data_IF_418873146594
#
_entry.id   IF_418873146594
#
_cell.length_a   1.000
_cell.length_b   1.000
_cell.length_c   1.000
_cell.angle_alpha   90.00
_cell.angle_beta   90.00
_cell.angle_gamma   90.00
#
_symmetry.space_group_name_H-M   'P 1'
#
loop_
_entity.id
_entity.type
_entity.pdbx_description
1 polymer ?
#
# COMPACT_ATOMS: atom_id res chain seq x y z
N UNK A 1 -5.36 -5.84 11.70
CA UNK A 1 -5.05 -4.62 10.47
C UNK A 1 -5.00 -5.10 8.97
N UNK A 2 -5.27 -4.57 8.13
CA UNK A 2 -4.39 -4.44 6.57
C UNK A 2 -4.55 -3.28 6.26
N UNK A 3 -3.16 -2.80 5.85
CA UNK A 3 -3.00 -1.67 5.29
C UNK A 3 -2.52 -2.23 3.69
N UNK A 4 -3.60 -1.69 2.82
CA UNK A 4 -2.94 -1.20 1.75
C UNK A 4 -2.08 -0.22 1.16
N UNK A 5 -0.41 -0.27 0.66
CA UNK A 5 0.25 0.52 0.11
C UNK A 5 0.61 0.68 -1.39
N UNK A 6 -0.02 1.18 -1.97
CA UNK A 6 -0.06 1.66 -3.39
C UNK A 6 0.71 2.38 -4.00
N UNK A 7 1.96 2.62 -4.94
CA UNK A 7 2.28 3.59 -5.79
C UNK A 7 2.85 3.26 -7.17
N UNK A 8 3.63 3.48 -7.94
CA UNK A 8 4.58 3.14 -8.79
C UNK A 8 5.76 2.20 -8.62
N UNK A 9 6.06 1.35 -9.82
CA UNK A 9 7.12 0.05 -9.63
C UNK A 9 8.01 0.72 -10.00
N UNK A 10 8.50 2.00 -10.03
CA UNK A 10 9.84 2.55 -10.06
C UNK A 10 9.22 4.30 -9.63
N UNK A 11 9.71 4.78 -9.23
CA UNK A 11 10.18 5.82 -8.01
C UNK A 11 11.54 6.74 -7.75
N UNK A 12 11.36 8.01 -7.43
CA UNK A 12 12.24 8.88 -7.14
C UNK A 12 13.26 8.40 -5.89
N UNK A 13 14.42 8.50 -5.17
CA UNK A 13 15.04 8.34 -4.03
C UNK A 13 13.90 8.76 -2.69
N UNK A 14 13.32 10.15 -2.64
CA UNK A 14 12.55 10.77 -2.15
C UNK A 14 11.36 9.89 -1.62
N UNK A 15 10.46 9.59 -2.63
CA UNK A 15 9.62 8.62 -2.54
C UNK A 15 9.99 7.80 -2.16
N UNK A 16 11.02 6.78 -2.78
CA UNK A 16 11.18 5.47 -1.92
C UNK A 16 11.49 5.51 -0.48
N UNK A 17 12.26 6.42 -0.39
CA UNK A 17 11.89 6.45 1.67
C UNK A 17 10.85 6.89 2.36
N UNK A 18 9.73 7.92 2.00
CA UNK A 18 8.66 8.07 1.83
C UNK A 18 8.39 6.81 2.78
N UNK A 19 8.42 5.84 1.43
CA UNK A 19 7.67 4.81 1.35
C UNK A 19 7.94 3.55 2.37
N UNK A 20 9.46 3.85 2.27
CA UNK A 20 9.85 2.81 3.82
C UNK A 20 9.74 3.74 4.94
N UNK A 21 9.59 4.86 5.40
CA UNK A 21 9.32 4.97 6.68
C UNK A 21 7.43 5.02 6.61
N UNK A 22 6.60 5.06 5.88
CA UNK A 22 5.20 4.57 5.86
C UNK A 22 5.79 3.00 6.21
N UNK A 23 6.20 1.79 6.03
CA UNK A 23 5.90 0.63 5.79
C UNK A 23 6.67 0.43 7.53
N UNK A 24 7.73 1.23 8.09
CA UNK A 24 7.99 0.92 9.27
C UNK A 24 7.21 1.26 10.09
N UNK A 25 6.40 2.59 9.75
CA UNK A 25 5.21 2.84 10.46
C UNK A 25 4.13 1.91 10.93
N UNK A 26 3.93 1.29 9.77
CA UNK A 26 2.79 0.00 9.61
C UNK A 26 3.22 -1.00 10.63
N UNK A 27 4.67 -1.29 10.30
CA UNK A 27 5.16 -2.60 11.20
C UNK A 27 5.36 -2.29 12.74
N UNK A 28 5.73 -0.64 12.64
CA UNK A 28 5.70 -0.76 14.56
C UNK A 28 4.45 -0.77 15.47
N UNK A 29 3.10 -0.81 14.35
CA UNK A 29 2.04 -0.50 14.84
C UNK A 29 1.19 -1.74 15.06
N UNK A 30 2.00 -3.43 14.28
CA UNK A 30 1.72 -4.41 14.37
C UNK A 30 0.21 -4.92 13.02
N UNK A 31 0.24 -4.03 12.34
CA UNK A 31 -0.71 -3.83 11.11
C UNK A 31 0.03 -4.40 9.77
N UNK A 32 -0.41 -5.29 9.14
CA UNK A 32 -0.08 -6.08 7.83
C UNK A 32 -0.17 -5.21 6.63
N UNK A 33 1.14 -5.36 5.71
CA UNK A 33 0.62 -4.77 4.77
C UNK A 33 0.44 -5.47 3.84
N UNK A 34 0.18 -5.25 2.98
CA UNK A 34 -0.16 -5.57 1.55
C UNK A 34 -0.36 -4.91 0.61
N UNK A 35 0.32 -5.16 -0.81
CA UNK A 35 0.71 -4.60 -1.84
C UNK A 35 0.65 -5.08 -2.77
N UNK A 36 1.22 -4.27 -4.15
CA UNK A 36 1.21 -5.22 -5.51
C UNK A 36 2.77 -6.14 -5.63
N UNK A 37 3.71 -5.83 -4.24
CA UNK A 37 4.76 -7.33 -4.01
C UNK A 37 6.10 -6.99 -5.38
N UNK A 38 5.91 -5.66 -6.12
CA UNK A 38 6.97 -5.35 -7.30
C UNK A 38 7.74 -4.84 -6.33
N UNK A 39 8.36 -3.73 -7.43
CA UNK A 39 9.30 -2.88 -7.15
C UNK A 39 9.20 -1.04 -6.43
N UNK A 40 10.00 -0.75 -6.66
CA UNK A 40 9.58 1.30 -6.26
C UNK A 40 8.95 1.19 -5.25
N UNK A 41 7.55 2.07 -4.90
CA UNK A 41 6.95 2.08 -3.55
C UNK A 41 6.52 1.01 -2.75
N UNK A 42 6.15 -0.38 -3.54
CA UNK A 42 5.85 -1.54 -2.96
C UNK A 42 6.84 -1.79 -2.59
N UNK A 43 8.05 -2.06 -3.34
CA UNK A 43 8.79 -2.64 -2.41
C UNK A 43 9.93 -1.67 -1.24
N UNK A 44 9.95 -0.71 -1.26
CA UNK A 44 10.44 0.24 -0.32
C UNK A 44 9.84 0.23 1.15
N UNK A 45 8.00 0.58 0.95
CA UNK A 45 7.06 0.08 1.77
C UNK A 45 7.06 -1.40 2.37
N UNK A 46 7.27 -2.62 2.10
CA UNK A 46 7.92 -3.73 2.24
C UNK A 46 8.88 -3.82 3.24
N UNK A 47 10.18 -3.35 2.65
CA UNK A 47 11.29 -3.27 3.66
C UNK A 47 11.01 -2.39 4.70
N UNK A 48 10.48 -1.18 4.87
CA UNK A 48 9.65 -0.71 6.20
C UNK A 48 9.64 -1.48 6.90
N UNK A 49 8.90 -2.29 6.77
CA UNK A 49 7.77 -3.35 7.57
C UNK A 49 8.41 -4.17 7.73
N UNK A 50 9.57 -4.92 7.40
CA UNK A 50 10.70 -6.09 7.48
C UNK A 50 11.50 -5.33 8.93
N UNK A 51 11.88 -4.39 8.68
CA UNK A 51 12.86 -3.40 9.00
C UNK A 51 12.25 -3.22 11.07
N UNK A 52 10.89 -3.15 10.81
CA UNK A 52 10.13 -3.06 12.15
C UNK A 52 9.58 -4.40 12.85
N UNK A 53 9.83 -5.46 11.74
CA UNK A 53 9.83 -6.95 12.77
C UNK A 53 8.41 -7.08 12.13
N UNK A 54 7.55 -6.72 11.08
CA UNK A 54 6.03 -6.69 10.93
C UNK A 54 5.95 -7.53 9.18
N UNK A 55 4.64 -8.16 9.38
CA UNK A 55 4.66 -9.24 8.24
C UNK A 55 3.99 -8.36 6.80
N UNK A 56 4.10 -9.23 5.76
CA UNK A 56 4.01 -8.24 4.09
C UNK A 56 3.48 -9.48 3.21
N UNK A 57 2.50 -8.69 2.51
CA UNK A 57 1.69 -9.20 1.44
C UNK A 57 2.03 -9.13 0.23
N UNK A 58 2.47 -9.55 -0.71
CA UNK A 58 2.68 -9.24 -1.94
C UNK A 58 1.46 -9.34 -3.07
N UNK A 59 0.65 -9.41 -3.72
CA UNK A 59 -0.71 -10.00 -4.84
C UNK A 59 0.25 -9.34 -6.06
N UNK A 60 0.13 -10.23 -6.33
CA UNK A 60 1.56 -10.75 -7.75
C UNK A 60 0.87 -10.69 -8.98
N UNK A 61 1.05 -9.80 -9.96
CA UNK A 61 0.12 -9.83 -11.29
C UNK A 61 0.55 -11.18 -12.38
N UNK A 62 2.08 -11.47 -11.86
CA UNK A 62 2.23 -12.86 -12.77
C UNK A 62 2.17 -13.82 -12.63
N UNK A 63 2.32 -15.23 -12.95
CA UNK A 63 2.14 -16.52 -12.63
C UNK A 63 3.85 -17.06 -11.85
N UNK A 64 4.37 -16.11 -11.13
CA UNK A 64 5.89 -17.03 -10.34
C UNK A 64 5.82 -16.24 -9.04
N UNK A 65 6.21 -16.53 -8.12
CA UNK A 65 6.37 -16.21 -6.60
C UNK A 65 7.72 -15.42 -6.72
N UNK A 66 8.81 -15.80 -8.20
CA UNK A 66 9.95 -15.14 -8.02
C UNK A 66 9.74 -13.98 -8.47
N UNK A 67 8.79 -13.59 -8.57
CA UNK A 67 8.10 -11.81 -9.04
C UNK A 67 8.12 -11.05 -7.95
N UNK A 68 8.12 -11.42 -6.90
CA UNK A 68 7.84 -10.79 -5.59
C UNK A 68 9.43 -10.09 -5.34
N UNK A 69 9.32 -8.41 -4.91
CA UNK A 69 10.22 -8.70 -4.22
C UNK A 69 11.04 -9.33 -2.99
N UNK A 70 12.54 -8.95 -2.52
CA UNK A 70 12.68 -9.37 -1.50
C UNK A 70 12.45 -9.14 0.11
N UNK A 71 11.57 -8.79 -0.05
CA UNK A 71 10.86 -8.13 1.32
C UNK A 71 9.56 -8.23 1.30
N UNK A 72 8.84 -9.36 0.59
CA UNK A 72 7.40 -9.90 0.59
C UNK A 72 7.47 -11.18 1.46
N UNK A 73 7.03 -11.55 2.23
CA UNK A 73 6.96 -13.04 3.37
C UNK A 73 5.68 -14.01 2.45
N UNK A 74 5.11 -13.31 2.13
CA UNK A 74 3.56 -13.96 1.39
C UNK A 74 3.37 -13.48 0.00
N UNK A 75 4.00 -14.17 -0.99
CA UNK A 75 3.49 -14.23 -2.67
C UNK A 75 2.19 -14.51 -2.41
N UNK A 76 0.91 -13.85 -3.32
CA UNK A 76 0.35 -14.53 -3.80
C UNK A 76 0.09 -14.19 -5.00
N UNK A 77 0.04 -15.77 -6.10
CA UNK A 77 0.06 -15.77 -7.63
C UNK A 77 -0.80 -15.33 -7.89
N UNK A 78 -1.51 -14.74 -8.54
CA UNK A 78 -2.60 -14.77 -9.33
C UNK A 78 -2.47 -15.12 -10.70
N UNK A 79 -1.76 -14.67 -11.45
CA UNK A 79 -1.71 -14.56 -12.63
C UNK A 79 -2.88 -13.40 -13.44
N UNK A 80 -3.49 -12.35 -13.13
CA UNK A 80 -4.30 -11.50 -13.51
C UNK A 80 -3.72 -10.30 -13.93
N UNK A 81 -2.88 -10.33 -14.15
CA UNK A 81 -2.29 -8.57 -14.90
C UNK A 81 -2.36 -7.81 -13.53
N UNK A 82 -3.02 -6.29 -14.13
CA UNK A 82 -3.25 -5.40 -13.79
C UNK A 82 -4.94 -5.60 -12.75
N UNK A 83 -5.58 -6.33 -13.26
CA UNK A 83 -6.74 -7.21 -12.63
C UNK A 83 -6.83 -7.68 -11.24
N UNK A 84 -5.52 -7.84 -10.48
CA UNK A 84 -4.94 -8.33 -9.16
C UNK A 84 -5.19 -6.64 -8.51
N UNK A 85 -5.37 -5.65 -8.64
CA UNK A 85 -5.48 -4.52 -8.20
C UNK A 85 -6.72 -4.52 -7.11
N UNK A 86 -7.68 -4.87 -7.98
CA UNK A 86 -8.90 -5.35 -7.13
C UNK A 86 -8.93 -5.97 -5.84
N UNK A 87 -8.15 -7.13 -6.06
CA UNK A 87 -7.62 -7.98 -4.75
C UNK A 87 -6.99 -6.89 -3.83
N UNK A 88 -6.36 -6.48 -3.88
CA UNK A 88 -5.58 -5.54 -3.15
C UNK A 88 -6.77 -4.32 -2.69
N UNK A 89 -7.11 -3.60 -3.27
CA UNK A 89 -8.53 -3.03 -2.65
C UNK A 89 -9.24 -3.59 -1.83
N UNK A 90 -9.96 -4.59 -2.15
CA UNK A 90 -10.24 -5.39 -1.27
C UNK A 90 -10.46 -6.09 -0.27
N UNK A 91 -8.82 -6.29 -0.04
CA UNK A 91 -8.37 -7.04 0.89
C UNK A 91 -8.12 -6.27 1.70
N UNK A 92 -7.90 -4.68 1.96
CA UNK A 92 -6.96 -3.59 2.71
C UNK A 92 -8.34 -3.04 3.72
N UNK A 93 -8.44 -2.70 4.69
CA UNK A 93 -9.09 -2.21 5.63
C UNK A 93 -8.65 -0.68 5.06
N UNK A 94 -7.94 -0.43 4.83
CA UNK A 94 -7.55 1.45 4.43
C UNK A 94 -6.77 1.05 3.47
N UNK A 95 -6.31 2.30 2.91
CA UNK A 95 -5.59 2.39 1.21
C UNK A 95 -4.31 3.92 2.16
N UNK A 96 -3.34 3.59 1.89
CA UNK A 96 -1.98 4.51 1.80
C UNK A 96 -1.35 4.42 -0.08
N UNK A 97 -1.86 5.72 -0.38
CA UNK A 97 -1.62 6.11 -1.66
C UNK A 97 -0.34 6.79 -1.71
N UNK A 98 0.65 7.05 -1.97
CA UNK A 98 2.47 7.46 -2.46
C UNK A 98 2.41 7.63 -4.08
N UNK A 99 2.77 9.00 -3.87
CA UNK A 99 3.34 9.25 -5.20
C UNK A 99 2.32 8.57 -6.32
N UNK A 100 2.64 8.11 -7.85
CA UNK A 100 2.30 7.49 -8.37
C UNK A 100 2.10 7.74 -9.63
N UNK A 101 1.34 6.72 -10.77
CA UNK A 101 1.70 6.86 -12.41
C UNK A 101 -0.17 6.58 -12.14
N UNK A 102 -0.39 6.65 -13.93
CA UNK A 102 -1.66 6.00 -13.80
C UNK A 102 -2.65 4.48 -13.30
N UNK A 103 -1.78 3.83 -13.06
CA UNK A 103 -1.74 2.59 -12.30
C UNK A 103 -2.11 2.66 -10.58
N UNK A 104 -1.73 3.43 -10.36
CA UNK A 104 -2.10 4.47 -9.10
C UNK A 104 -3.39 4.89 -8.99
N UNK A 105 -3.25 5.87 -9.93
CA UNK A 105 -4.87 6.42 -10.21
C UNK A 105 -6.09 5.63 -10.44
N UNK A 106 -5.75 4.26 -10.96
CA UNK A 106 -6.78 3.11 -11.23
C UNK A 106 -7.44 2.42 -9.64
N UNK A 107 -5.74 1.85 -9.02
CA UNK A 107 -6.29 1.43 -7.84
C UNK A 107 -6.98 2.67 -6.87
N UNK A 108 -6.54 4.02 -7.12
CA UNK A 108 -7.21 4.63 -6.10
C UNK A 108 -9.00 4.85 -6.12
N UNK A 109 -9.36 5.07 -7.66
CA UNK A 109 -10.42 4.97 -8.05
C UNK A 109 -11.47 3.23 -7.74
N UNK A 110 -10.69 2.49 -7.81
CA UNK A 110 -11.17 1.18 -7.23
C UNK A 110 -11.59 1.15 -5.81
N UNK A 111 -11.03 1.95 -4.93
CA UNK A 111 -10.56 2.11 -3.55
C UNK A 111 -12.04 2.83 -2.94
N UNK A 112 -11.55 3.82 -3.53
CA UNK A 112 -12.81 4.70 -3.64
C UNK A 112 -14.41 4.42 -3.86
N UNK A 113 -14.69 3.36 -4.79
CA UNK A 113 -15.84 3.18 -5.66
C UNK A 113 -16.39 2.06 -4.14
N UNK A 114 -14.90 0.98 -3.91
CA UNK A 114 -15.17 0.21 -2.47
C UNK A 114 -15.38 0.77 -1.16
N UNK A 115 -15.54 2.42 -1.47
CA UNK A 115 -15.54 3.01 0.16
C UNK A 115 -14.68 3.06 0.93
N UNK A 116 -13.82 2.71 0.97
CA UNK A 116 -12.00 2.37 1.60
C UNK A 116 -11.84 3.82 1.75
N UNK A 117 -11.26 3.99 3.10
CA UNK A 117 -10.62 4.83 3.27
C UNK A 117 -9.25 5.41 2.63
N UNK A 118 -9.02 6.36 1.94
CA UNK A 118 -7.63 6.62 0.67
C UNK A 118 -6.87 7.43 1.51
N UNK A 119 -5.63 7.29 2.22
CA UNK A 119 -4.54 8.48 2.51
C UNK A 119 -4.23 8.24 1.52
N UNK A 120 -3.72 10.34 0.44
CA UNK A 120 -2.65 10.10 -0.01
C UNK A 120 -1.40 10.74 0.51
N UNK A 121 -0.50 10.34 -0.31
CA UNK A 121 1.03 11.59 0.36
C UNK A 121 1.51 11.46 -1.17
N UNK A 122 1.65 13.16 -1.11
CA UNK A 122 2.38 13.32 -3.07
C UNK A 122 1.78 12.29 -4.29
N UNK A 123 0.10 11.99 -3.65
CA UNK A 123 -0.23 11.40 -4.82
C UNK A 123 -1.42 12.49 -5.48
N UNK A 124 -2.24 11.50 -6.32
CA UNK A 124 -3.52 12.37 -7.14
C UNK A 124 -3.99 13.38 -6.58
N UNK A 125 -4.95 14.13 -6.30
CA UNK A 125 -5.60 15.20 -6.28
C UNK A 125 -7.38 14.91 -6.67
N UNK A 126 -7.73 14.07 -5.97
CA UNK A 126 -8.87 13.24 -6.20
C UNK A 126 -9.65 13.36 -4.93
N UNK A 127 -11.16 14.27 -5.39
CA UNK A 127 -12.21 14.09 -4.14
C UNK A 127 -12.57 12.81 -3.24
N UNK A 128 -12.33 13.24 -2.11
CA UNK A 128 -12.48 11.73 -1.22
C UNK A 128 -11.32 11.04 -0.59
N UNK A 129 -10.18 11.31 -1.49
CA UNK A 129 -8.74 11.19 -1.13
C UNK A 129 -8.21 12.48 0.11
N UNK A 130 -7.92 11.59 1.28
CA UNK A 130 -7.43 12.45 2.62
C UNK A 130 -6.19 12.63 2.59
N UNK A 131 -5.82 13.82 1.77
CA UNK A 131 -4.30 14.06 2.16
C UNK A 131 -3.75 14.36 3.93
N UNK A 132 -2.50 13.91 3.58
CA UNK A 132 -1.62 14.37 4.61
C UNK A 132 -0.46 14.50 4.14
N UNK A 133 1.20 14.81 5.08
CA UNK A 133 1.88 15.56 5.03
C UNK A 133 2.89 14.37 5.23
N UNK A 134 3.06 13.70 6.08
CA UNK A 134 3.90 12.68 6.78
C UNK A 134 3.56 11.04 6.88
N UNK A 135 4.74 10.06 6.88
CA UNK A 135 4.41 8.97 6.75
C UNK A 135 3.45 8.60 8.17
N UNK A 136 4.11 9.20 9.25
CA UNK A 136 3.60 9.04 10.61
C UNK A 136 1.60 9.61 10.19
N UNK A 137 1.42 10.87 10.21
CA UNK A 137 0.35 10.68 9.98
C UNK A 137 -0.39 9.84 9.11
N UNK A 138 -0.11 9.79 8.01
CA UNK A 138 -0.76 8.67 6.85
C UNK A 138 -1.06 7.42 7.47
N UNK A 139 -0.66 6.63 8.12
CA UNK A 139 -0.86 5.36 9.03
C UNK A 139 -1.58 5.72 10.65
N UNK A 140 -1.52 6.75 11.03
CA UNK A 140 -2.25 7.02 12.06
C UNK A 140 -3.45 7.48 11.54
N UNK A 141 -3.77 8.39 10.63
CA UNK A 141 -5.10 8.57 9.95
C UNK A 141 -5.63 7.23 9.28
N UNK A 142 -5.12 6.14 8.66
CA UNK A 142 -5.49 4.93 8.07
C UNK A 142 -6.33 3.92 8.85
N UNK A 143 -5.41 3.56 10.17
CA UNK A 143 -5.87 2.85 11.63
C UNK A 143 -6.83 3.26 12.14
N UNK A 144 -6.86 4.93 12.42
CA UNK A 144 -7.83 5.38 13.05
C UNK A 144 -9.74 5.33 12.13
N UNK A 145 -9.66 5.52 11.33
CA UNK A 145 -10.61 5.30 10.45
C UNK A 145 -10.76 4.19 10.14
N UNK A 146 -10.32 3.06 10.51
CA UNK A 146 -11.16 1.68 10.39
C UNK A 146 -11.31 1.51 11.83
N UNK A 147 -10.71 1.86 12.74
CA UNK A 147 -11.10 1.43 14.35
C UNK A 147 -12.28 2.02 14.75
N UNK A 148 -12.91 3.45 14.16
CA UNK A 148 -14.03 3.74 13.95
C UNK A 148 -15.57 3.15 13.58
N UNK A 149 -15.14 2.32 12.69
CA UNK A 149 -15.69 1.45 11.51
C UNK A 149 -16.22 0.57 12.35
N UNK A 150 -15.47 -0.22 13.32
CA UNK A 150 -15.45 -1.64 13.92
C UNK A 150 -16.55 -1.04 15.20
N UNK A 151 -16.19 0.26 15.58
CA UNK A 151 -17.79 0.43 16.31
C UNK A 151 -19.22 1.34 16.43
#
# INVERSE_FOLDING_TARGET
MQIGVIGASRCSPEIAELAEEVGREIGKRGAVLICGGLGGVMESASKGVKEAGGLTIGVLPGRSKEEANGYIDVPIVTGMGHARNVIIAHSSDSIIAISGEHGTLSEIAIGLKLKKAIIGLNTWDIEGVIKVKTAVEAVEKAMRIVERRDV
#
